data_IF_900870844509
#
_entry.id   IF_900870844509
#
_cell.length_a   1.000
_cell.length_b   1.000
_cell.length_c   1.000
_cell.angle_alpha   90.00
_cell.angle_beta   90.00
_cell.angle_gamma   90.00
#
_symmetry.space_group_name_H-M   'P 1'
#
loop_
_entity.id
_entity.type
_entity.pdbx_description
1 polymer ?
#
# COMPACT_ATOMS: atom_id res chain seq x y z
N UNK A 1 13.89 15.33 1.79
CA UNK A 1 13.18 14.31 2.10
C UNK A 1 12.82 13.28 0.77
N UNK A 2 12.80 12.22 1.29
CA UNK A 2 12.46 11.10 0.28
C UNK A 2 11.36 11.15 0.25
N UNK A 3 11.14 11.10 -0.53
CA UNK A 3 9.10 11.32 -0.86
C UNK A 3 8.92 9.75 -1.10
N UNK A 4 8.75 8.86 0.10
CA UNK A 4 8.07 7.45 0.16
C UNK A 4 7.44 7.67 -1.22
N UNK A 5 8.01 7.16 -2.02
CA UNK A 5 6.71 6.61 -3.17
C UNK A 5 6.08 4.98 -3.53
N UNK A 6 5.46 4.88 -3.47
CA UNK A 6 5.15 3.51 -3.63
C UNK A 6 5.24 3.24 -4.99
N UNK A 7 6.15 1.90 -5.83
CA UNK A 7 6.20 1.98 -7.43
C UNK A 7 4.68 0.57 -7.36
N UNK A 8 4.76 0.33 -8.32
CA UNK A 8 4.25 -0.54 -8.71
C UNK A 8 5.05 -1.51 -9.13
N UNK A 9 5.21 -3.04 -8.80
CA UNK A 9 5.54 -4.17 -8.19
C UNK A 9 6.56 -4.10 -6.71
N UNK A 10 6.19 -3.29 -6.30
CA UNK A 10 6.75 -3.64 -4.79
C UNK A 10 6.03 -4.83 -3.94
N UNK A 11 7.40 -5.56 -3.66
CA UNK A 11 6.48 -6.61 -2.52
C UNK A 11 5.73 -5.70 -0.93
N UNK A 12 4.74 -6.13 -0.32
CA UNK A 12 4.18 -6.36 0.81
C UNK A 12 5.34 -5.32 1.92
N UNK A 13 6.47 -6.63 1.79
CA UNK A 13 7.29 -5.72 3.24
C UNK A 13 8.18 -4.87 2.41
N UNK A 14 8.69 -4.22 1.41
CA UNK A 14 9.11 -2.97 1.44
C UNK A 14 8.31 -2.13 1.51
N UNK A 15 6.62 -2.13 0.95
CA UNK A 15 5.93 -1.22 1.35
C UNK A 15 5.56 -1.34 3.53
N UNK A 16 5.63 -2.51 3.71
CA UNK A 16 5.77 -2.25 4.99
C UNK A 16 6.90 -1.56 6.14
N UNK A 17 8.11 -1.94 5.00
CA UNK A 17 9.59 -1.52 5.73
C UNK A 17 9.37 0.53 5.42
N UNK A 18 8.73 0.79 4.49
CA UNK A 18 8.72 2.14 3.92
C UNK A 18 7.63 3.42 4.63
N UNK A 19 6.56 2.36 4.68
CA UNK A 19 5.10 2.84 5.36
C UNK A 19 5.13 2.66 6.32
N UNK A 20 5.83 1.71 7.50
CA UNK A 20 5.57 0.80 8.71
C UNK A 20 3.88 0.12 8.28
N UNK A 21 3.54 -0.03 9.51
CA UNK A 21 2.14 -1.35 9.61
C UNK A 21 0.94 -0.13 9.26
N UNK A 22 0.68 -1.03 8.26
CA UNK A 22 -1.07 -0.36 7.70
C UNK A 22 -1.91 -0.18 9.12
N UNK A 23 -3.06 0.61 8.81
CA UNK A 23 -3.83 1.10 9.86
C UNK A 23 -4.88 -0.06 10.06
N UNK A 24 -5.59 -0.33 8.10
CA UNK A 24 -6.10 -1.52 7.98
C UNK A 24 -5.83 -2.42 6.96
N UNK A 25 -6.08 -3.67 7.02
CA UNK A 25 -5.97 -4.40 6.09
C UNK A 25 -6.90 -4.82 5.35
N UNK A 26 -7.30 -5.38 4.38
CA UNK A 26 -8.57 -5.85 3.68
C UNK A 26 -8.44 -6.62 2.58
N UNK A 27 -8.57 -7.78 3.00
CA UNK A 27 -8.29 -8.85 1.74
C UNK A 27 -9.54 -9.33 1.11
N UNK A 28 -9.98 -9.38 -0.29
CA UNK A 28 -11.23 -10.02 -0.62
C UNK A 28 -10.61 -10.58 -2.59
N UNK A 29 -11.07 -11.85 -2.43
CA UNK A 29 -10.81 -12.75 -3.62
C UNK A 29 -9.54 -12.93 -4.13
N UNK A 30 -8.39 -12.96 -2.79
CA UNK A 30 -6.97 -13.09 -3.26
C UNK A 30 -6.17 -11.94 -3.36
N UNK A 31 -6.93 -10.64 -3.52
CA UNK A 31 -6.32 -9.40 -3.79
C UNK A 31 -6.28 -8.59 -2.27
N UNK A 32 -5.24 -8.32 -1.99
CA UNK A 32 -4.76 -7.95 -0.05
C UNK A 32 -5.19 -6.49 -0.60
N UNK A 33 -5.61 -5.10 0.22
CA UNK A 33 -5.44 -3.97 0.20
C UNK A 33 -5.10 -3.33 1.37
N UNK A 34 -3.87 -2.81 1.59
CA UNK A 34 -3.77 -1.45 3.01
C UNK A 34 -4.02 -0.50 3.30
N UNK A 35 -4.28 0.05 4.03
CA UNK A 35 -5.03 1.08 4.24
C UNK A 35 -3.82 1.95 5.20
N UNK A 36 -3.44 2.91 4.64
CA UNK A 36 -2.37 3.70 5.58
C UNK A 36 -3.35 4.90 5.95
N UNK A 37 -3.48 5.49 7.20
CA UNK A 37 -3.94 6.73 7.47
C UNK A 37 -2.64 7.66 8.25
N UNK A 38 -2.24 8.75 7.58
CA UNK A 38 -1.64 9.89 8.36
C UNK A 38 -2.18 10.42 9.34
N UNK A 39 -1.53 11.28 10.16
CA UNK A 39 -1.76 12.03 10.77
C UNK A 39 -2.81 13.07 10.56
N UNK A 40 -2.82 13.32 9.27
CA UNK A 40 -2.79 14.53 8.36
C UNK A 40 -4.56 14.71 8.29
N UNK A 41 -4.82 13.19 8.32
CA UNK A 41 -6.14 12.93 7.32
C UNK A 41 -6.39 11.60 6.61
N UNK A 42 -4.88 12.23 5.42
CA UNK A 42 -4.62 11.72 4.12
C UNK A 42 -4.88 10.30 4.37
N UNK A 43 -5.81 9.63 3.64
CA UNK A 43 -5.98 8.25 3.39
C UNK A 43 -4.66 7.59 2.16
N UNK A 44 -4.30 6.48 2.34
CA UNK A 44 -3.70 5.82 0.94
C UNK A 44 -4.12 4.60 0.83
N UNK A 45 -4.47 4.18 0.04
CA UNK A 45 -4.52 2.70 -0.33
C UNK A 45 -3.59 2.09 -1.15
N UNK A 46 -3.64 1.05 -0.66
CA UNK A 46 -2.05 0.02 -1.67
C UNK A 46 -2.95 -1.50 -1.74
N UNK A 47 -3.14 -1.33 -3.16
CA UNK A 47 -3.91 -2.90 -3.48
C UNK A 47 -2.62 -3.36 -4.13
N UNK A 48 -2.93 -4.69 -3.38
CA UNK A 48 -1.52 -5.84 -3.69
C UNK A 48 -2.62 -6.77 -4.89
N UNK A 49 -1.95 -7.06 -5.68
CA UNK A 49 -2.10 -8.38 -7.15
C UNK A 49 -2.07 -9.74 -6.25
N UNK A 50 -2.24 -11.25 -7.06
CA UNK A 50 -2.56 -11.95 -6.40
C UNK A 50 -1.00 -12.50 -5.91
N UNK A 51 -0.12 -12.24 -6.62
CA UNK A 51 1.39 -12.81 -6.25
C UNK A 51 1.92 -11.53 -5.13
N UNK A 52 1.61 -10.69 -4.59
CA UNK A 52 2.13 -9.92 -3.33
C UNK A 52 2.47 -8.63 -3.40
N UNK A 53 2.41 -8.63 -4.90
CA UNK A 53 3.11 -7.22 -5.39
C UNK A 53 2.18 -6.39 -5.74
N UNK A 54 2.57 -5.07 -5.68
CA UNK A 54 1.83 -3.40 -5.25
C UNK A 54 1.27 -3.48 -6.80
N UNK A 55 0.07 -2.95 -6.52
CA UNK A 55 -0.92 -2.87 -8.00
C UNK A 55 -1.46 -1.27 -8.14
N UNK A 56 -0.68 -0.17 -7.86
CA UNK A 56 -0.72 1.19 -7.28
C UNK A 56 -1.66 1.62 -8.47
N UNK A 57 -2.40 1.82 -8.55
CA UNK A 57 -4.00 2.71 -9.21
C UNK A 57 -3.44 4.09 -8.96
N UNK A 58 -2.20 4.24 -9.53
CA UNK A 58 -1.87 6.23 -9.25
C UNK A 58 -3.82 7.00 -9.78
N UNK A 59 -3.88 7.48 -8.73
CA UNK A 59 -4.95 8.60 -8.63
C UNK A 59 -4.30 9.37 -9.65
N UNK A 60 -4.64 9.42 -11.28
CA UNK A 60 -4.14 10.83 -12.14
C UNK A 60 -5.07 11.77 -11.93
#
# INVERSE_FOLDING_TARGET
MLKKQVHSGMPRSDVESAFGKPDRISSRNGRTSYHYRDSDGNTRQIDFDEYGCVNIKGRK
#
